data_IF_509210235866
#
_entry.id   IF_509210235866
#
_cell.length_a   1.000
_cell.length_b   1.000
_cell.length_c   1.000
_cell.angle_alpha   90.00
_cell.angle_beta   90.00
_cell.angle_gamma   90.00
#
_symmetry.space_group_name_H-M   'P 1'
#
loop_
_entity.id
_entity.type
_entity.pdbx_description
1 polymer ?
#
# COMPACT_ATOMS: atom_id res chain seq x y z
N UNK A 1 6.13 -11.60 -11.63
CA UNK A 1 6.28 -11.20 -10.69
C UNK A 1 6.39 -9.38 -10.77
N UNK A 2 5.16 -9.11 -10.36
CA UNK A 2 4.99 -7.32 -10.82
C UNK A 2 5.85 -6.39 -10.26
N UNK A 3 6.60 -6.38 -9.02
CA UNK A 3 7.46 -5.93 -8.29
C UNK A 3 8.98 -6.56 -8.94
N UNK A 4 9.22 -7.11 -10.19
CA UNK A 4 10.22 -7.83 -10.15
C UNK A 4 11.11 -8.96 -9.31
N UNK A 5 11.15 -8.72 -8.40
CA UNK A 5 11.78 -9.80 -6.99
C UNK A 5 11.10 -10.65 -6.54
N UNK A 6 9.40 -10.24 -6.06
CA UNK A 6 8.87 -11.27 -5.31
C UNK A 6 8.41 -12.14 -6.14
N UNK A 7 7.91 -13.87 -5.18
CA UNK A 7 7.31 -14.98 -5.90
C UNK A 7 6.12 -14.39 -5.24
N UNK A 8 4.94 -14.16 -5.79
CA UNK A 8 3.28 -13.64 -5.34
C UNK A 8 2.41 -14.82 -4.68
N UNK A 9 2.91 -16.38 -5.11
CA UNK A 9 2.82 -17.24 -4.70
C UNK A 9 1.50 -18.07 -6.11
N UNK A 10 1.33 -18.94 -5.84
CA UNK A 10 0.23 -19.60 -7.06
C UNK A 10 -1.36 -18.90 -6.29
N UNK A 11 -2.11 -19.05 -7.72
CA UNK A 11 -3.48 -18.74 -7.35
C UNK A 11 -4.16 -19.31 -8.87
N UNK A 12 -5.24 -18.03 -9.05
CA UNK A 12 -6.14 -18.61 -10.09
C UNK A 12 -6.20 -17.28 -10.82
N UNK A 13 -6.42 -17.26 -12.07
CA UNK A 13 -6.28 -16.05 -13.09
C UNK A 13 -8.08 -15.93 -13.36
N UNK A 14 -8.60 -14.68 -13.17
CA UNK A 14 -10.01 -14.79 -13.81
C UNK A 14 -9.83 -13.65 -14.94
N UNK A 15 -10.36 -14.33 -16.20
CA UNK A 15 -10.65 -14.02 -17.54
C UNK A 15 -12.28 -13.40 -17.75
N UNK A 16 -12.54 -12.10 -18.14
CA UNK A 16 -13.70 -12.15 -18.55
C UNK A 16 -14.13 -12.66 -20.22
N UNK A 17 -15.47 -13.61 -20.01
CA UNK A 17 -16.02 -13.80 -21.29
C UNK A 17 -16.66 -12.43 -21.95
N UNK A 18 -17.12 -11.36 -21.44
CA UNK A 18 -18.02 -10.53 -21.77
C UNK A 18 -16.97 -9.12 -21.56
N UNK A 19 -16.42 -8.81 -22.24
CA UNK A 19 -15.28 -7.72 -21.94
C UNK A 19 -15.71 -5.93 -21.86
N UNK A 20 -16.98 -6.02 -22.30
CA UNK A 20 -17.89 -4.57 -22.13
C UNK A 20 -18.64 -4.42 -21.07
N UNK A 21 -18.99 -5.83 -20.06
CA UNK A 21 -19.76 -5.72 -18.87
C UNK A 21 -19.11 -6.07 -17.66
N UNK A 22 -19.56 -5.17 -16.46
CA UNK A 22 -19.55 -5.65 -15.45
C UNK A 22 -19.05 -7.05 -14.73
N UNK A 23 -17.91 -7.41 -13.99
CA UNK A 23 -18.08 -8.98 -13.47
C UNK A 23 -18.20 -8.89 -12.26
N UNK A 24 -19.13 -9.82 -11.26
CA UNK A 24 -19.28 -9.68 -10.14
C UNK A 24 -19.19 -11.44 -9.64
N UNK A 25 -18.37 -11.25 -8.74
CA UNK A 25 -17.82 -12.78 -7.79
C UNK A 25 -17.53 -12.29 -6.22
N UNK A 26 -17.45 -13.70 -5.22
CA UNK A 26 -17.22 -13.50 -4.25
C UNK A 26 -16.04 -14.44 -4.01
N UNK A 27 -14.84 -13.82 -3.97
CA UNK A 27 -13.63 -15.09 -3.40
C UNK A 27 -13.88 -15.34 -2.07
N UNK A 28 -13.58 -16.38 -1.52
CA UNK A 28 -13.42 -16.83 -0.13
C UNK A 28 -12.57 -17.63 0.15
N UNK A 29 -11.35 -17.17 1.15
CA UNK A 29 -10.41 -17.94 2.12
C UNK A 29 -10.94 -18.77 3.33
N UNK A 30 -10.63 -19.79 3.35
CA UNK A 30 -10.99 -20.54 4.52
C UNK A 30 -9.95 -21.10 5.19
N UNK A 31 -10.52 -22.07 6.37
CA UNK A 31 -9.19 -22.29 7.03
C UNK A 31 -8.63 -21.77 7.85
N UNK A 32 -8.09 -19.98 8.01
CA UNK A 32 -7.23 -19.36 8.47
C UNK A 32 -7.24 -19.79 9.67
N UNK A 33 -6.09 -19.54 10.15
CA UNK A 33 -5.04 -20.35 11.28
C UNK A 33 -4.40 -19.38 11.93
N UNK A 34 -3.75 -18.38 11.13
CA UNK A 34 -2.60 -17.23 12.09
C UNK A 34 -3.61 -16.17 12.19
N UNK A 35 -4.89 -15.33 11.85
CA UNK A 35 -5.84 -13.99 12.09
C UNK A 35 -6.43 -14.28 13.68
N UNK A 36 -6.20 -13.25 14.43
CA UNK A 36 -7.06 -13.09 15.18
C UNK A 36 -7.58 -11.77 15.76
N UNK A 37 -8.51 -11.59 16.24
CA UNK A 37 -9.27 -10.39 16.91
C UNK A 37 -9.45 -10.76 18.24
N UNK A 38 -9.22 -9.47 19.22
CA UNK A 38 -9.54 -9.92 20.80
C UNK A 38 -9.08 -10.94 21.18
N UNK A 39 -8.14 -11.63 20.72
CA UNK A 39 -7.97 -13.13 21.14
C UNK A 39 -8.68 -14.49 20.63
N UNK A 40 -9.69 -13.82 20.02
CA UNK A 40 -11.06 -14.80 19.05
C UNK A 40 -10.20 -15.13 17.41
N UNK A 41 -10.30 -16.36 16.76
CA UNK A 41 -10.06 -16.77 15.78
C UNK A 41 -10.49 -16.53 14.86
N UNK A 42 -10.01 -15.49 13.91
CA UNK A 42 -10.60 -15.35 12.50
C UNK A 42 -10.05 -16.53 11.30
N UNK A 43 -11.43 -17.79 10.67
CA UNK A 43 -11.21 -18.37 10.14
C UNK A 43 -11.91 -18.71 8.72
N UNK A 44 -12.37 -17.41 8.65
CA UNK A 44 -12.49 -17.09 6.55
C UNK A 44 -12.34 -15.91 6.50
N UNK A 45 -12.28 -15.32 5.74
CA UNK A 45 -12.11 -14.22 4.88
C UNK A 45 -12.75 -14.36 3.24
N UNK A 46 -14.01 -13.15 2.63
CA UNK A 46 -14.54 -13.39 1.82
C UNK A 46 -14.20 -11.84 1.13
N UNK A 47 -14.16 -11.71 -0.08
CA UNK A 47 -14.41 -10.67 -0.95
C UNK A 47 -15.44 -11.20 -1.93
N UNK A 48 -16.47 -9.87 -1.83
CA UNK A 48 -17.13 -9.35 -2.84
C UNK A 48 -16.61 -8.83 -4.09
N UNK A 49 -16.61 -9.07 -5.09
CA UNK A 49 -15.25 -8.50 -5.93
C UNK A 49 -16.19 -7.93 -7.15
N UNK A 50 -16.33 -6.97 -7.45
CA UNK A 50 -16.97 -6.26 -8.88
C UNK A 50 -15.69 -5.56 -9.65
N UNK A 51 -15.37 -6.10 -10.68
CA UNK A 51 -14.70 -5.63 -11.97
C UNK A 51 -15.35 -4.78 -12.90
N UNK A 52 -14.49 -3.42 -13.44
CA UNK A 52 -15.38 -3.02 -13.94
C UNK A 52 -14.18 -2.24 -15.32
N UNK A 53 -14.89 -2.80 -16.61
CA UNK A 53 -13.68 -2.71 -17.60
C UNK A 53 -13.46 -1.25 -17.79
N UNK A 54 -12.10 -1.05 -17.98
CA UNK A 54 -11.41 0.07 -18.52
C UNK A 54 -12.15 0.47 -19.49
N UNK A 55 -12.40 1.62 -20.35
CA UNK A 55 -12.92 2.19 -21.59
C UNK A 55 -11.98 2.58 -22.40
N UNK A 56 -10.86 2.55 -22.40
CA UNK A 56 -9.57 2.71 -23.34
C UNK A 56 -9.08 1.34 -23.73
N UNK A 57 -9.16 0.68 -23.12
CA UNK A 57 -8.89 -1.02 -24.10
C UNK A 57 -10.19 -1.84 -24.22
N UNK A 58 -9.88 -2.82 -25.38
CA UNK A 58 -10.68 -3.91 -25.86
C UNK A 58 -10.45 -5.45 -25.19
N UNK A 59 -8.92 -5.14 -24.32
CA UNK A 59 -8.62 -6.21 -23.62
C UNK A 59 -9.61 -6.13 -22.10
N UNK A 60 -9.04 -7.69 -22.24
CA UNK A 60 -10.17 -8.65 -20.92
C UNK A 60 -10.14 -8.23 -19.46
N UNK A 61 -10.58 -8.46 -18.27
CA UNK A 61 -10.22 -8.36 -16.84
C UNK A 61 -9.03 -9.37 -16.95
N UNK A 62 -8.12 -8.91 -16.12
CA UNK A 62 -6.42 -9.74 -15.25
C UNK A 62 -6.83 -9.40 -14.15
N UNK A 63 -7.99 -10.07 -13.42
CA UNK A 63 -8.03 -10.16 -12.06
C UNK A 63 -7.02 -11.27 -11.53
N UNK A 64 -6.66 -11.54 -10.72
CA UNK A 64 -5.79 -12.69 -10.00
C UNK A 64 -6.09 -12.75 -8.54
N UNK A 65 -6.43 -14.16 -8.05
CA UNK A 65 -6.49 -13.99 -6.99
C UNK A 65 -5.47 -15.29 -6.05
N UNK A 66 -4.85 -14.57 -5.46
CA UNK A 66 -3.91 -15.72 -4.80
C UNK A 66 -4.01 -16.47 -3.75
N UNK A 67 -3.56 -17.57 -3.49
CA UNK A 67 -3.87 -18.80 -2.38
C UNK A 67 -3.43 -18.57 -1.08
N UNK A 68 -3.06 -17.59 -0.77
CA UNK A 68 -2.60 -17.26 0.22
C UNK A 68 -3.26 -16.00 0.63
N UNK A 69 -3.97 -15.81 1.42
CA UNK A 69 -4.11 -14.07 1.51
C UNK A 69 -3.90 -13.31 2.19
N UNK A 70 -2.75 -13.86 2.49
CA UNK A 70 -1.16 -12.65 3.08
C UNK A 70 -0.28 -12.37 1.36
N UNK A 71 -0.78 -12.93 0.38
CA UNK A 71 -0.21 -12.19 -0.89
C UNK A 71 -1.48 -11.87 -1.55
N UNK A 72 -2.03 -12.03 -1.48
CA UNK A 72 -3.48 -11.43 -1.80
C UNK A 72 -3.80 -11.07 -3.27
N UNK A 73 -4.31 -10.10 -3.89
CA UNK A 73 -4.51 -9.88 -5.02
C UNK A 73 -3.83 -9.11 -5.89
N UNK A 74 -3.99 -9.49 -7.56
CA UNK A 74 -3.31 -8.62 -8.80
C UNK A 74 -4.23 -8.62 -9.82
N UNK A 75 -3.90 -7.40 -10.48
CA UNK A 75 -4.78 -6.73 -11.10
C UNK A 75 -3.94 -6.00 -12.65
N UNK A 76 -4.47 -5.85 -13.56
CA UNK A 76 -4.21 -5.67 -14.62
C UNK A 76 -5.24 -5.23 -15.48
N UNK A 77 -4.96 -3.78 -15.96
CA UNK A 77 -6.25 -2.50 -16.48
C UNK A 77 -7.55 -2.75 -15.40
N UNK A 78 -7.77 -3.51 -14.62
CA UNK A 78 -8.70 -3.11 -13.73
C UNK A 78 -9.15 -1.98 -12.75
N UNK A 79 -10.25 -1.73 -12.51
CA UNK A 79 -10.85 -1.27 -11.23
C UNK A 79 -11.61 -1.95 -10.54
N UNK A 80 -11.27 -2.70 -9.15
CA UNK A 80 -11.73 -3.68 -8.62
C UNK A 80 -12.34 -2.79 -7.26
N UNK A 81 -13.65 -3.13 -6.89
CA UNK A 81 -14.03 -2.75 -6.08
C UNK A 81 -14.82 -3.97 -4.87
N UNK A 82 -14.17 -3.79 -3.55
CA UNK A 82 -14.03 -5.03 -2.86
C UNK A 82 -14.62 -4.72 -1.93
N UNK A 83 -15.41 -5.90 -1.66
CA UNK A 83 -16.15 -6.05 0.24
C UNK A 83 -15.42 -7.04 0.66
N UNK A 84 -14.59 -6.63 1.51
CA UNK A 84 -14.08 -7.72 2.47
C UNK A 84 -15.11 -7.42 3.84
N UNK A 85 -15.08 -9.11 4.30
CA UNK A 85 -15.85 -9.42 5.08
C UNK A 85 -15.12 -10.75 5.76
N UNK A 86 -14.81 -10.59 7.34
CA UNK A 86 -14.03 -11.40 8.09
C UNK A 86 -15.14 -12.18 9.08
N UNK A 87 -15.07 -13.02 9.45
CA UNK A 87 -16.06 -14.39 10.39
C UNK A 87 -15.04 -15.03 10.86
N UNK A 88 -15.78 -15.44 12.25
CA UNK A 88 -15.01 -16.36 13.14
C UNK A 88 -15.57 -17.47 12.92
N UNK A 89 -15.21 -18.77 13.67
CA UNK A 89 -15.06 -19.88 13.50
C UNK A 89 -16.67 -20.29 13.46
N UNK A 90 -17.94 -19.98 14.31
CA UNK A 90 -19.40 -20.13 14.20
C UNK A 90 -19.94 -19.42 12.74
N UNK A 91 -18.95 -19.00 11.81
CA UNK A 91 -19.92 -18.12 10.74
C UNK A 91 -20.28 -16.58 11.19
N UNK A 92 -20.07 -16.13 12.39
CA UNK A 92 -20.31 -14.76 12.71
C UNK A 92 -19.40 -13.72 12.25
N UNK A 93 -19.88 -12.40 11.71
CA UNK A 93 -18.88 -11.41 11.22
C UNK A 93 -18.16 -10.72 12.56
N UNK A 94 -17.16 -10.49 12.00
CA UNK A 94 -16.18 -10.12 12.85
C UNK A 94 -16.35 -8.24 13.03
N UNK A 95 -16.76 -7.58 14.25
CA UNK A 95 -17.25 -6.63 14.27
C UNK A 95 -15.98 -5.30 14.48
N UNK A 96 -15.68 -4.45 13.75
CA UNK A 96 -14.33 -3.67 14.09
C UNK A 96 -15.00 -2.55 14.72
N UNK A 97 -16.33 -2.26 15.01
CA UNK A 97 -16.54 -1.10 15.62
C UNK A 97 -15.97 -0.25 16.66
N UNK A 98 -15.08 -1.31 17.41
CA UNK A 98 -14.87 -0.45 18.79
C UNK A 98 -12.91 0.04 17.95
N UNK A 99 -12.93 -0.25 17.14
CA UNK A 99 -11.70 0.89 16.31
C UNK A 99 -10.36 0.54 16.69
N UNK A 100 -9.66 -0.74 17.10
CA UNK A 100 -8.60 -0.81 17.47
C UNK A 100 -8.39 -1.70 16.37
N UNK A 101 -8.69 -2.14 14.94
CA UNK A 101 -8.13 -3.08 14.24
C UNK A 101 -7.55 -2.12 12.85
N UNK A 102 -6.35 -2.41 12.54
CA UNK A 102 -6.06 -1.89 11.42
C UNK A 102 -5.25 -3.32 10.57
N UNK A 103 -5.46 -2.40 9.19
CA UNK A 103 -4.82 -3.34 7.89
C UNK A 103 -3.58 -2.58 7.64
N UNK A 104 -2.74 -2.62 7.20
CA UNK A 104 -1.47 -2.18 6.16
C UNK A 104 -2.03 -2.48 4.58
N UNK A 105 -1.80 -1.35 4.28
CA UNK A 105 -2.38 -1.52 2.34
C UNK A 105 -0.45 -1.30 2.26
N UNK A 106 -0.14 -2.31 1.43
CA UNK A 106 1.44 -2.20 1.38
C UNK A 106 2.13 -1.30 -0.39
N UNK A 107 2.96 -1.79 -0.64
CA UNK A 107 3.67 -1.64 -2.13
C UNK A 107 2.67 -0.84 -2.67
N UNK A 108 2.53 0.47 -2.87
CA UNK A 108 1.76 1.33 -3.18
C UNK A 108 2.90 2.62 -3.73
N UNK A 109 3.32 2.02 -4.84
CA UNK A 109 4.31 2.46 -6.29
C UNK A 109 3.58 3.84 -6.79
N UNK A 110 4.63 4.74 -7.07
CA UNK A 110 4.30 5.60 -7.87
C UNK A 110 5.75 5.75 -9.06
N UNK A 111 4.75 5.90 -9.97
CA UNK A 111 5.98 5.25 -11.25
C UNK A 111 5.47 6.68 -11.93
N UNK A 112 5.19 7.78 -12.01
CA UNK A 112 4.82 9.31 -12.47
C UNK A 112 6.08 9.98 -12.96
N UNK A 113 7.83 9.01 -12.52
CA UNK A 113 8.76 9.66 -12.62
C UNK A 113 9.58 8.93 -14.04
N UNK A 114 8.83 8.09 -14.85
CA UNK A 114 9.40 6.67 -15.76
C UNK A 114 8.52 7.02 -16.98
N UNK A 115 8.53 7.66 -18.10
CA UNK A 115 7.77 8.12 -18.85
C UNK A 115 7.58 6.70 -20.16
N UNK A 116 7.71 5.55 -19.34
CA UNK A 116 7.64 4.50 -20.03
C UNK A 116 7.20 3.17 -19.74
N UNK A 117 6.60 3.67 -17.83
CA UNK A 117 5.78 2.92 -17.25
C UNK A 117 5.04 3.45 -16.37
N UNK A 118 4.24 4.98 -16.43
CA UNK A 118 3.78 5.83 -15.93
C UNK A 118 2.37 4.77 -15.04
N UNK A 119 2.22 5.30 -13.51
CA UNK A 119 1.40 4.68 -13.04
C UNK A 119 1.54 5.21 -11.43
N UNK A 120 -0.06 4.92 -10.89
CA UNK A 120 0.49 5.64 -9.51
C UNK A 120 -0.72 4.41 -9.01
N UNK A 121 -0.27 3.55 -8.39
CA UNK A 121 -1.07 2.15 -7.37
C UNK A 121 -1.71 2.89 -6.27
N UNK A 122 -3.01 2.56 -6.30
CA UNK A 122 -4.05 3.50 -5.22
C UNK A 122 -5.07 2.21 -4.41
N UNK A 123 -5.18 3.01 -3.23
CA UNK A 123 -6.35 2.45 -2.55
C UNK A 123 -7.48 3.46 -2.34
N UNK A 124 -8.71 3.12 -2.45
CA UNK A 124 -10.05 3.80 -1.93
C UNK A 124 -11.24 3.58 -1.05
N UNK A 125 -10.62 4.03 0.32
CA UNK A 125 -11.67 3.43 1.14
C UNK A 125 -13.14 4.36 0.76
N UNK A 126 -14.11 3.39 0.91
CA UNK A 126 -15.40 3.50 0.17
C UNK A 126 -16.25 3.98 1.84
N UNK A 127 -16.24 2.75 2.43
CA UNK A 127 -16.81 2.55 3.95
C UNK A 127 -16.36 1.34 4.79
N UNK A 128 -16.73 1.46 5.85
CA UNK A 128 -16.16 0.78 6.68
C UNK A 128 -14.99 0.79 7.30
N UNK A 129 -14.19 1.31 6.87
CA UNK A 129 -12.76 1.96 7.66
C UNK A 129 -12.31 3.68 7.09
N UNK A 130 -11.51 3.68 7.81
CA UNK A 130 -10.32 5.13 7.83
C UNK A 130 -9.47 5.14 7.29
N UNK A 131 -9.19 5.44 5.98
CA UNK A 131 -7.72 5.44 5.62
C UNK A 131 -6.58 6.49 6.36
N UNK A 132 -5.52 5.94 6.41
CA UNK A 132 -4.18 6.60 7.35
C UNK A 132 -3.39 7.03 6.80
N UNK A 133 -2.60 7.93 7.35
CA UNK A 133 -1.18 7.44 6.62
C UNK A 133 0.20 7.31 7.70
N UNK A 134 0.82 5.89 7.23
CA UNK A 134 1.91 5.49 7.86
C UNK A 134 3.16 6.59 8.06
N UNK A 135 3.61 6.75 9.47
CA UNK A 135 4.70 7.85 9.62
C UNK A 135 6.13 7.48 8.93
N UNK A 136 6.50 8.32 8.59
CA UNK A 136 7.88 8.44 7.35
C UNK A 136 7.21 7.34 6.19
N UNK A 137 6.21 7.11 5.66
CA UNK A 137 6.13 6.47 4.24
C UNK A 137 5.77 7.40 3.25
N UNK A 138 5.75 7.37 2.15
CA UNK A 138 5.89 7.91 1.06
C UNK A 138 4.26 8.13 1.07
N UNK A 139 3.48 7.07 0.98
CA UNK A 139 2.02 6.97 1.15
C UNK A 139 1.30 8.19 1.91
N UNK A 140 0.10 8.94 1.26
CA UNK A 140 -0.28 10.11 2.37
C UNK A 140 -2.00 9.80 1.86
N UNK A 141 -2.38 10.10 2.94
CA UNK A 141 -4.31 10.26 2.81
C UNK A 141 -4.76 11.87 1.82
N UNK A 142 -5.52 11.27 0.69
CA UNK A 142 -5.80 11.91 -0.49
C UNK A 142 -7.44 11.95 -0.01
N UNK A 143 -8.23 13.64 -0.09
CA UNK A 143 -9.63 13.67 -0.14
C UNK A 143 -10.28 12.72 0.93
N UNK A 144 -9.53 12.75 2.02
CA UNK A 144 -10.00 12.05 3.47
C UNK A 144 -9.78 10.09 3.07
N UNK A 145 -9.96 9.75 2.21
CA UNK A 145 -9.93 8.04 2.04
C UNK A 145 -9.26 7.80 0.98
N UNK A 146 -8.39 7.99 0.02
CA UNK A 146 -7.62 7.33 -1.06
C UNK A 146 -6.21 7.50 -0.39
N UNK A 147 -5.37 6.18 -0.33
CA UNK A 147 -4.15 6.00 -0.46
C UNK A 147 -3.16 5.99 -1.35
N UNK A 148 -2.55 6.69 -1.57
CA UNK A 148 -1.08 7.02 -2.63
C UNK A 148 0.20 7.58 -2.44
N UNK A 149 1.11 7.53 -3.12
CA UNK A 149 2.30 7.99 -2.35
C UNK A 149 2.36 9.63 -3.63
N UNK A 150 2.69 10.65 -2.15
CA UNK A 150 2.59 12.39 -3.41
C UNK A 150 3.42 12.14 -4.46
N UNK A 151 4.81 12.05 -4.06
CA UNK A 151 5.89 11.63 -5.09
C UNK A 151 5.96 10.06 -5.83
N UNK A 152 6.71 10.03 -6.90
CA UNK A 152 7.30 8.68 -7.67
C UNK A 152 8.19 8.37 -6.14
N UNK A 153 8.01 7.12 -6.40
CA UNK A 153 9.03 6.33 -5.24
C UNK A 153 9.70 5.29 -5.81
N UNK A 154 9.87 4.83 -6.93
CA UNK A 154 10.27 3.82 -7.63
C UNK A 154 11.31 4.40 -8.34
N UNK A 155 11.63 4.97 -8.79
CA UNK A 155 12.77 5.44 -9.81
C UNK A 155 13.65 6.27 -8.71
N UNK A 156 15.16 6.54 -8.92
CA UNK A 156 15.52 7.57 -8.50
C UNK A 156 15.89 8.24 -9.74
N UNK A 157 15.87 9.83 -9.53
CA UNK A 157 16.31 10.53 -10.99
C UNK A 157 17.20 10.28 -11.90
N UNK A 158 18.52 9.58 -11.58
CA UNK A 158 19.46 9.20 -11.97
C UNK A 158 19.07 8.15 -12.73
N UNK A 159 17.92 7.33 -12.75
CA UNK A 159 17.53 6.21 -13.37
C UNK A 159 17.85 4.88 -12.74
N UNK A 160 17.85 4.20 -11.35
CA UNK A 160 17.85 3.58 -10.89
C UNK A 160 16.53 3.22 -10.22
N UNK A 161 16.34 1.76 -9.99
CA UNK A 161 15.37 1.22 -9.67
C UNK A 161 15.46 1.09 -8.14
N UNK A 162 14.88 1.96 -7.22
CA UNK A 162 15.09 1.39 -5.95
C UNK A 162 14.04 0.92 -5.08
N UNK A 163 12.85 0.84 -5.74
CA UNK A 163 11.94 -0.09 -5.20
C UNK A 163 12.02 -1.37 -4.81
N UNK A 164 12.83 -1.76 -5.90
CA UNK A 164 13.65 -2.99 -5.84
C UNK A 164 14.82 -2.99 -5.72
N UNK A 165 15.26 -3.65 -6.83
CA UNK A 165 16.60 -2.99 -7.01
C UNK A 165 16.86 -3.04 -9.02
N UNK A 166 17.80 -2.74 -9.98
CA UNK A 166 18.71 -2.69 -10.61
C UNK A 166 18.57 -3.77 -11.44
N UNK A 167 18.69 -5.04 -10.89
CA UNK A 167 19.12 -6.83 -10.97
C UNK A 167 17.96 -7.19 -11.03
N UNK A 168 16.85 -7.06 -9.99
CA UNK A 168 15.78 -7.24 -10.10
C UNK A 168 14.80 -6.92 -10.95
N UNK A 169 14.23 -5.80 -11.35
CA UNK A 169 13.51 -5.00 -12.29
C UNK A 169 14.57 -4.41 -14.24
N UNK A 170 13.97 -5.27 -15.03
CA UNK A 170 14.75 -4.57 -15.98
C UNK A 170 14.07 -4.02 -16.71
N UNK A 171 12.94 -3.15 -16.73
CA UNK A 171 11.82 -2.30 -16.79
C UNK A 171 12.89 -0.97 -17.60
N UNK A 172 12.40 -0.81 -18.83
CA UNK A 172 13.23 0.56 -19.71
C UNK A 172 12.64 2.06 -18.62
N UNK A 173 13.77 2.83 -18.50
CA UNK A 173 13.59 4.35 -17.75
C UNK A 173 14.04 5.21 -18.84
N UNK A 174 12.47 5.96 -19.11
CA UNK A 174 13.22 8.01 -19.17
C UNK A 174 12.34 8.45 -18.34
N UNK A 175 13.61 9.04 -17.96
CA UNK A 175 12.99 10.32 -17.17
C UNK A 175 11.40 11.57 -17.24
N UNK A 176 10.73 11.36 -17.00
CA UNK A 176 9.70 12.25 -16.69
C UNK A 176 10.21 13.68 -16.11
N UNK A 177 10.55 14.48 -16.67
CA UNK A 177 11.08 15.73 -15.87
C UNK A 177 10.24 16.55 -15.18
N UNK A 178 8.53 16.30 -15.64
CA UNK A 178 7.96 17.20 -14.64
C UNK A 178 7.35 16.32 -13.54
N UNK A 179 7.84 14.93 -13.23
CA UNK A 179 7.71 14.15 -12.14
C UNK A 179 8.04 15.04 -10.59
N UNK A 180 7.44 14.66 -9.47
CA UNK A 180 8.44 14.83 -8.13
C UNK A 180 8.32 13.53 -7.84
N UNK A 181 10.24 13.33 -7.56
CA UNK A 181 10.64 12.14 -7.31
C UNK A 181 11.05 12.46 -5.40
N UNK A 182 10.87 11.68 -5.02
CA UNK A 182 11.37 11.86 -3.33
C UNK A 182 12.87 11.23 -4.07
N UNK A 183 13.46 12.19 -2.91
CA UNK A 183 15.19 12.13 -2.91
C UNK A 183 15.38 11.35 -1.85
N UNK A 184 14.72 10.95 -0.81
CA UNK A 184 15.16 9.73 -0.18
C UNK A 184 14.61 8.32 0.25
N UNK A 185 14.41 7.75 -1.49
CA UNK A 185 13.58 6.73 -1.97
C UNK A 185 14.57 5.24 -1.15
N UNK A 186 14.65 4.57 0.42
CA UNK A 186 14.99 3.29 0.48
C UNK A 186 15.27 2.27 -0.27
N UNK A 187 16.46 2.06 -0.72
CA UNK A 187 16.52 1.03 -1.80
C UNK A 187 15.87 -0.43 -1.13
N UNK A 188 15.36 -1.40 -1.97
CA UNK A 188 14.69 -2.66 -1.61
C UNK A 188 13.42 -2.16 -0.64
N UNK A 189 12.94 -1.03 -0.55
CA UNK A 189 11.66 -0.99 0.28
C UNK A 189 10.30 -1.83 -0.45
N UNK A 190 10.20 -1.96 -1.55
CA UNK A 190 9.38 -2.96 -2.01
C UNK A 190 9.22 -4.27 -2.26
N UNK A 191 9.88 -4.72 -0.97
CA UNK A 191 10.36 -6.41 -0.79
C UNK A 191 9.21 -6.69 0.50
N UNK A 192 9.28 -7.88 0.20
CA UNK A 192 8.48 -8.84 1.21
C UNK A 192 8.92 -9.03 2.72
N UNK A 193 10.04 -9.14 2.63
CA UNK A 193 11.21 -9.16 4.01
C UNK A 193 11.93 -7.53 4.26
N UNK A 194 11.34 -6.65 3.43
CA UNK A 194 12.61 -4.73 3.84
C UNK A 194 11.81 -4.36 4.95
N UNK A 195 13.09 -4.16 5.64
CA UNK A 195 12.95 -3.21 6.93
C UNK A 195 12.39 -2.35 6.46
N UNK A 196 12.15 -1.68 5.45
CA UNK A 196 12.18 -0.30 5.19
C UNK A 196 10.28 -0.11 4.05
N UNK A 197 9.39 -1.86 3.75
CA UNK A 197 8.58 -1.85 3.74
C UNK A 197 7.24 -0.66 4.17
N UNK A 198 7.71 0.08 5.42
CA UNK A 198 6.37 1.19 5.69
C UNK A 198 6.50 2.47 4.42
N UNK A 199 7.97 2.32 3.81
CA UNK A 199 7.75 3.05 2.87
C UNK A 199 6.70 3.89 1.73
N UNK A 200 6.57 2.07 1.25
CA UNK A 200 5.26 2.82 0.30
C UNK A 200 3.77 1.78 1.09
N UNK A 201 3.72 2.05 2.28
CA UNK A 201 2.85 1.58 3.28
C UNK A 201 1.80 2.89 3.59
N UNK A 202 0.28 2.47 3.28
CA UNK A 202 -0.77 3.05 3.98
C UNK A 202 -1.43 2.09 4.96
N UNK A 203 -2.25 2.51 6.05
CA UNK A 203 -3.33 2.29 6.92
C UNK A 203 -4.41 1.88 6.78
N UNK A 204 -5.38 1.15 6.74
CA UNK A 204 -7.01 1.12 7.38
C UNK A 204 -7.31 0.58 8.38
N UNK A 205 -7.57 2.02 9.46
CA UNK A 205 -8.19 1.35 10.44
C UNK A 205 -9.78 0.99 10.43
N UNK A 206 -10.04 -0.38 10.74
CA UNK A 206 -11.38 -0.71 10.25
C UNK A 206 -12.12 -0.51 11.63
N UNK A 207 -14.03 -0.16 10.97
CA UNK A 207 -14.67 0.55 11.70
C UNK A 207 -16.21 0.05 11.79
N UNK A 208 -16.18 -1.12 11.18
CA UNK A 208 -17.91 -2.17 10.76
C UNK A 208 -17.50 -3.41 10.86
N UNK A 209 -18.52 -4.26 10.04
CA UNK A 209 -17.84 -5.79 9.57
C UNK A 209 -18.26 -5.62 8.15
N UNK A 210 -17.87 -4.78 7.60
CA UNK A 210 -17.40 -4.96 6.09
C UNK A 210 -16.80 -3.85 5.05
N UNK A 211 -15.26 -3.90 4.69
CA UNK A 211 -15.16 -2.88 4.91
C UNK A 211 -14.80 -2.84 2.83
N UNK A 212 -15.43 -1.73 2.37
CA UNK A 212 -15.81 -1.19 0.74
C UNK A 212 -14.55 -0.54 0.83
N UNK A 213 -13.56 -1.01 -0.43
CA UNK A 213 -12.56 -0.07 -1.05
C UNK A 213 -12.62 -0.52 -2.62
N UNK A 214 -11.48 0.48 -3.10
CA UNK A 214 -11.73 0.18 -4.40
C UNK A 214 -9.88 -0.05 -4.69
N UNK A 215 -8.92 -0.71 -5.11
CA UNK A 215 -7.95 -1.10 -6.19
C UNK A 215 -7.96 -0.54 -7.44
N UNK A 216 -6.51 -0.03 -7.86
CA UNK A 216 -7.13 0.30 -9.48
C UNK A 216 -5.44 1.11 -9.72
N UNK A 217 -5.00 1.17 -10.66
CA UNK A 217 -3.88 2.03 -11.42
C UNK A 217 -4.28 3.01 -11.49
N UNK A 218 -3.75 4.06 -11.08
CA UNK A 218 -4.11 5.45 -11.66
C UNK A 218 -3.21 5.99 -12.62
N UNK A 219 -3.81 6.92 -13.82
CA UNK A 219 -3.44 6.99 -14.99
C UNK A 219 -3.40 8.52 -15.07
N UNK A 220 -4.07 9.10 -14.15
CA UNK A 220 -4.20 10.92 -13.87
C UNK A 220 -2.90 11.88 -14.30
N UNK A 221 -3.21 12.54 -14.96
CA UNK A 221 -1.76 13.11 -15.37
C UNK A 221 -0.63 12.67 -16.55
N UNK A 222 -1.04 11.15 -16.82
CA UNK A 222 -0.09 10.86 -17.98
C UNK A 222 0.34 11.94 -19.01
N UNK A 223 1.21 11.79 -19.10
CA UNK A 223 2.13 12.63 -20.96
C UNK A 223 1.56 11.95 -21.60
N UNK A 224 0.93 13.10 -22.92
CA UNK A 224 0.80 12.64 -24.32
C UNK A 224 2.16 11.60 -24.69
N UNK A 225 1.39 10.59 -25.36
CA UNK A 225 2.21 9.08 -25.68
C UNK A 225 3.04 8.28 -24.35
N UNK A 226 3.07 8.71 -23.60
CA UNK A 226 3.27 7.49 -22.71
C UNK A 226 2.57 6.33 -22.26
N UNK A 227 3.40 5.32 -21.83
CA UNK A 227 2.53 3.78 -21.68
C UNK A 227 2.24 3.92 -20.14
N UNK A 228 1.28 3.29 -20.28
CA UNK A 228 0.27 3.39 -18.74
C UNK A 228 0.85 2.21 -18.52
N UNK A 229 1.26 1.86 -17.12
CA UNK A 229 1.15 0.65 -16.51
C UNK A 229 0.40 0.10 -15.74
N UNK A 230 -0.62 -0.24 -16.24
CA UNK A 230 -1.92 -0.66 -15.55
C UNK A 230 -1.53 -1.89 -14.37
N UNK A 231 -1.02 -2.72 -14.22
CA UNK A 231 -0.57 -3.73 -13.67
C UNK A 231 -0.40 -3.40 -12.00
N UNK A 232 -1.17 -3.93 -10.98
CA UNK A 232 -0.81 -3.58 -9.77
C UNK A 232 -0.67 -5.02 -8.89
N UNK A 233 0.22 -5.61 -7.89
CA UNK A 233 -0.14 -6.73 -6.72
C UNK A 233 -0.59 -5.95 -5.31
N UNK A 234 -1.65 -6.41 -5.13
CA UNK A 234 -1.85 -5.66 -3.94
C UNK A 234 -1.69 -6.49 -2.65
N UNK A 235 -1.29 -6.43 -1.64
CA UNK A 235 -1.22 -7.56 -0.30
C UNK A 235 -1.47 -6.52 0.68
N UNK A 236 -2.22 -6.92 2.04
CA UNK A 236 -2.42 -6.38 2.98
C UNK A 236 -2.29 -7.13 4.59
N UNK A 237 -2.09 -6.84 5.37
CA UNK A 237 -1.17 -7.72 6.66
C UNK A 237 -1.75 -7.13 7.72
N UNK A 238 -2.19 -8.04 8.87
CA UNK A 238 -2.45 -7.60 9.86
C UNK A 238 -1.08 -7.01 10.66
N UNK A 239 0.17 -6.97 9.91
CA UNK A 239 1.37 -7.08 10.36
C UNK A 239 1.46 -5.45 10.47
N UNK A 240 1.49 -4.51 10.79
CA UNK A 240 2.05 -2.86 10.65
C UNK A 240 3.30 -2.75 9.96
N UNK A 241 3.93 -2.38 9.23
CA UNK A 241 5.43 -2.31 9.14
C UNK A 241 6.08 -1.44 10.57
N UNK A 242 7.05 -1.53 10.77
CA UNK A 242 7.86 -0.99 11.69
C UNK A 242 8.39 0.20 11.21
N UNK A 243 8.05 1.76 11.66
CA UNK A 243 8.74 3.01 11.18
C UNK A 243 9.81 3.29 12.21
N UNK A 244 10.97 4.16 11.23
CA UNK A 244 12.08 4.41 12.66
C UNK A 244 11.46 5.18 13.14
N UNK A 245 12.20 5.23 14.50
CA UNK A 245 11.68 5.36 15.75
C UNK A 245 12.80 6.84 15.41
N UNK A 246 12.71 8.33 15.51
CA UNK A 246 13.24 9.38 15.83
C UNK A 246 13.83 9.45 17.69
N UNK A 247 14.41 8.85 18.10
CA UNK A 247 14.28 9.54 19.77
C UNK A 247 15.01 10.73 19.65
N UNK A 248 14.37 11.74 19.94
CA UNK A 248 14.32 13.09 20.05
C UNK A 248 15.19 12.53 21.28
N UNK A 249 16.72 12.84 21.43
CA UNK A 249 17.28 13.70 22.81
C UNK A 249 17.57 15.09 22.57
N UNK A 250 16.25 15.53 23.86
CA UNK A 250 16.29 16.84 24.08
C UNK A 250 17.64 16.87 25.15
N UNK A 251 18.63 17.59 24.29
CA UNK A 251 19.85 18.29 25.10
C UNK A 251 19.24 19.43 25.75
N UNK A 252 19.00 19.48 26.90
CA UNK A 252 18.48 21.18 27.77
C UNK A 252 20.28 21.36 27.75
N UNK A 253 20.56 22.07 27.21
CA UNK A 253 21.94 22.96 27.58
C UNK A 253 21.47 23.44 28.90
N UNK A 254 21.47 23.13 30.61
CA UNK A 254 21.56 23.91 31.73
C UNK A 254 22.63 24.57 31.28
N UNK A 255 22.83 26.14 31.10
CA UNK A 255 23.66 26.35 31.64
C UNK A 255 23.74 26.84 33.23
N UNK A 256 24.55 26.42 33.92
CA UNK A 256 25.19 26.54 35.51
C UNK A 256 25.86 27.55 35.19
N UNK A 257 24.65 28.52 35.96
CA UNK A 257 25.47 29.90 36.53
C UNK A 257 25.95 30.02 37.57
N UNK A 258 27.13 29.31 37.89
CA UNK A 258 27.83 29.18 38.70
C UNK A 258 27.46 30.19 39.92
N UNK A 259 27.11 30.84 40.53
CA UNK A 259 27.38 32.13 41.70
C UNK A 259 28.58 32.00 42.40
N UNK A 260 29.53 32.65 41.90
CA UNK A 260 31.29 32.78 42.53
C UNK A 260 30.19 33.93 43.47
N UNK A 261 30.31 33.24 45.08
CA UNK A 261 30.31 34.30 46.28
C UNK A 261 31.51 34.86 46.56
N UNK A 262 31.84 35.56 45.58
CA UNK A 262 33.28 36.42 46.23
C UNK A 262 33.29 37.55 47.67
N UNK A 263 33.57 36.52 49.02
CA UNK A 263 34.09 37.27 50.21
C UNK A 263 34.70 38.53 49.62
N UNK A 264 33.53 39.66 50.25
CA UNK A 264 34.56 41.30 50.50
C UNK A 264 34.91 40.71 52.27
N UNK A 265 36.31 40.42 52.58
CA UNK A 265 36.85 40.98 53.99
C UNK A 265 37.59 42.56 54.14
N UNK A 266 37.01 43.51 54.63
CA UNK A 266 38.27 44.55 55.18
C UNK A 266 38.83 45.70 54.58
N UNK A 267 37.96 46.87 55.41
CA UNK A 267 38.47 48.15 55.89
C UNK A 267 37.38 48.91 56.86
#
# INVERSE_FOLDING_TARGET
>A
MLNGADHMGDGYRIDSIDRTKPATFTVTYSNLSKITYNGRKITKVTYDVTLTPHSDSDEGYDFGVLNDFAYGLYLNRDIANLKMKMYYDNGELVDFSAGNAYLSVNSLNNYTNNLKAYSIETVRVNSGGQALALRGSSVTVHNGNTLYSDKANTWTTDGHYAATDDSANKESFELNPNSVTDSNIPKGWDTTDSASRYYGAGLVKLTGTVLDFDLYADNTGIPDGTWWRNGLWYNTSTIIPVTPTTEIHYHYNVASNCYENQRYDGH
#
